data_IF_552804746400
#
_entry.id   IF_552804746400
#
_cell.length_a   1.000
_cell.length_b   1.000
_cell.length_c   1.000
_cell.angle_alpha   90.00
_cell.angle_beta   90.00
_cell.angle_gamma   90.00
#
_symmetry.space_group_name_H-M   'P 1'
#
loop_
_entity.id
_entity.type
_entity.pdbx_description
1 polymer ?
#
# COMPACT_ATOMS: atom_id res chain seq x y z
N UNK A 1 -1.09 -33.65 3.50
CA UNK A 1 -2.21 -33.78 3.70
C UNK A 1 -3.13 -32.39 3.56
N UNK A 2 -2.31 -31.42 4.89
CA UNK A 2 -2.95 -30.40 4.88
C UNK A 2 -2.32 -29.50 3.60
N UNK A 3 -1.02 -29.33 3.76
CA UNK A 3 -0.42 -28.80 2.01
C UNK A 3 -0.93 -28.97 0.85
N UNK A 4 -1.29 -30.28 0.37
CA UNK A 4 -1.88 -30.39 -0.54
C UNK A 4 -3.55 -29.69 -1.02
N UNK A 5 -3.92 -29.57 0.13
CA UNK A 5 -5.56 -29.08 0.17
C UNK A 5 -5.19 -27.60 0.13
N UNK A 6 -4.46 -26.99 0.88
CA UNK A 6 -3.69 -25.95 0.80
C UNK A 6 -3.30 -25.56 -0.92
N UNK A 7 -2.86 -25.93 -1.56
CA UNK A 7 -2.21 -25.81 -3.03
C UNK A 7 -2.95 -26.04 -3.56
N UNK A 8 -4.30 -27.02 -3.74
CA UNK A 8 -5.18 -27.30 -4.53
C UNK A 8 -6.37 -26.07 -4.23
N UNK A 9 -6.49 -25.36 -3.47
CA UNK A 9 -7.32 -24.64 -2.61
C UNK A 9 -6.76 -23.24 -3.92
N UNK A 10 -5.21 -23.56 -4.13
CA UNK A 10 -4.54 -21.87 -4.69
C UNK A 10 -5.03 -22.38 -6.13
N UNK A 11 -4.76 -23.75 -7.04
CA UNK A 11 -5.17 -23.87 -7.85
C UNK A 11 -6.14 -23.58 -8.54
N UNK A 12 -7.77 -23.83 -7.25
CA UNK A 12 -9.12 -23.44 -7.16
C UNK A 12 -9.08 -21.64 -7.97
N UNK A 13 -8.51 -21.08 -6.54
CA UNK A 13 -8.46 -19.75 -6.63
C UNK A 13 -7.88 -19.28 -8.09
N UNK A 14 -7.15 -20.09 -8.75
CA UNK A 14 -6.74 -19.14 -9.76
C UNK A 14 -6.94 -19.51 -11.27
N UNK A 15 -7.76 -20.80 -11.03
CA UNK A 15 -9.07 -21.18 -12.28
C UNK A 15 -10.15 -20.27 -12.29
N UNK A 16 -10.78 -19.97 -10.83
CA UNK A 16 -12.20 -19.16 -10.86
C UNK A 16 -11.39 -17.85 -11.51
N UNK A 17 -10.27 -17.33 -10.82
CA UNK A 17 -9.60 -15.78 -11.14
C UNK A 17 -9.97 -15.80 -12.83
N UNK A 18 -9.62 -16.78 -13.35
CA UNK A 18 -9.71 -16.36 -14.80
C UNK A 18 -10.85 -16.16 -15.35
N UNK A 19 -12.18 -17.37 -15.04
CA UNK A 19 -13.43 -17.12 -14.90
C UNK A 19 -14.10 -16.13 -14.57
N UNK A 20 -13.82 -15.40 -13.24
CA UNK A 20 -14.04 -14.10 -12.79
C UNK A 20 -13.75 -12.91 -13.66
N UNK A 21 -12.47 -13.01 -14.79
CA UNK A 21 -12.02 -12.21 -15.54
C UNK A 21 -13.21 -11.79 -16.48
N UNK A 22 -13.52 -12.98 -17.79
CA UNK A 22 -13.90 -13.66 -18.86
C UNK A 22 -15.10 -13.26 -18.84
N UNK A 23 -16.39 -13.37 -17.01
CA UNK A 23 -17.59 -13.04 -16.81
C UNK A 23 -17.60 -11.65 -16.37
N UNK A 24 -17.04 -10.69 -15.85
CA UNK A 24 -16.51 -9.38 -15.94
C UNK A 24 -16.24 -8.58 -17.35
N UNK A 25 -15.39 -9.09 -18.29
CA UNK A 25 -15.20 -9.01 -19.51
C UNK A 25 -16.57 -8.93 -20.47
N UNK A 26 -17.14 -9.72 -20.43
CA UNK A 26 -18.45 -10.03 -20.78
C UNK A 26 -19.94 -8.98 -20.17
N UNK A 27 -19.47 -8.99 -19.07
CA UNK A 27 -20.78 -7.99 -18.47
C UNK A 27 -20.11 -6.14 -18.61
N UNK A 28 -18.86 -6.07 -18.76
CA UNK A 28 -18.43 -4.97 -18.64
C UNK A 28 -18.61 -4.15 -20.25
N UNK A 29 -18.47 -5.00 -20.84
CA UNK A 29 -18.28 -4.42 -22.68
C UNK A 29 -19.08 -4.94 -23.24
N UNK A 30 -19.87 -6.22 -23.12
CA UNK A 30 -21.11 -6.91 -24.26
C UNK A 30 -22.34 -6.69 -24.14
N UNK A 31 -22.52 -7.38 -23.18
CA UNK A 31 -23.75 -8.11 -22.29
C UNK A 31 -24.25 -8.24 -20.67
N UNK A 32 -24.91 -7.13 -20.18
CA UNK A 32 -25.20 -7.14 -19.05
C UNK A 32 -26.98 -8.41 -18.60
N UNK A 33 -26.49 -9.46 -17.31
CA UNK A 33 -27.93 -9.75 -17.34
C UNK A 33 -27.63 -9.86 -15.66
N UNK A 34 -29.10 -9.42 -14.77
CA UNK A 34 -28.47 -9.96 -13.23
C UNK A 34 -28.11 -11.71 -13.25
N UNK A 35 -28.14 -12.20 -13.93
CA UNK A 35 -27.60 -14.01 -13.65
C UNK A 35 -26.12 -13.97 -13.90
N UNK A 36 -25.59 -13.06 -14.78
CA UNK A 36 -24.18 -13.15 -14.92
C UNK A 36 -23.58 -12.10 -13.86
N UNK A 37 -23.73 -11.31 -13.12
CA UNK A 37 -23.76 -10.59 -12.10
C UNK A 37 -24.19 -11.28 -10.86
N UNK A 38 -24.82 -11.70 -10.64
CA UNK A 38 -24.96 -12.84 -9.56
C UNK A 38 -23.88 -13.70 -9.40
N UNK A 39 -23.59 -14.35 -10.91
CA UNK A 39 -22.67 -15.32 -10.49
C UNK A 39 -21.09 -14.55 -10.65
N UNK A 40 -20.70 -13.90 -11.62
CA UNK A 40 -19.64 -12.70 -10.90
C UNK A 40 -19.76 -12.72 -9.20
N UNK A 41 -20.25 -12.26 -8.48
CA UNK A 41 -20.02 -12.33 -6.93
C UNK A 41 -19.80 -13.55 -6.48
N UNK A 42 -20.80 -14.62 -7.01
CA UNK A 42 -20.82 -15.94 -6.38
C UNK A 42 -18.90 -16.34 -6.39
N UNK A 43 -18.83 -16.30 -7.71
CA UNK A 43 -17.19 -16.64 -7.91
C UNK A 43 -15.85 -16.09 -7.06
N UNK A 44 -16.54 -13.98 -7.23
CA UNK A 44 -15.56 -13.76 -5.88
C UNK A 44 -15.72 -14.27 -4.59
N UNK A 45 -16.29 -14.76 -4.16
CA UNK A 45 -16.47 -15.22 -2.74
C UNK A 45 -16.27 -16.66 -2.90
N UNK A 46 -15.94 -17.71 -3.75
CA UNK A 46 -15.37 -18.87 -3.65
C UNK A 46 -13.61 -18.44 -3.98
N UNK A 47 -13.94 -17.41 -5.04
CA UNK A 47 -11.89 -16.72 -4.61
C UNK A 47 -11.76 -16.56 -3.74
N UNK A 48 -12.33 -15.80 -3.08
CA UNK A 48 -11.95 -15.63 -1.86
C UNK A 48 -11.58 -16.28 -0.30
N UNK A 49 -12.92 -17.31 -0.66
CA UNK A 49 -12.64 -18.82 0.30
C UNK A 49 -11.12 -19.19 0.35
N UNK A 50 -10.82 -19.58 -1.21
CA UNK A 50 -10.02 -20.45 -1.03
C UNK A 50 -8.74 -19.96 -1.16
N UNK A 51 -8.96 -18.66 -0.88
CA UNK A 51 -7.63 -18.05 -1.21
C UNK A 51 -7.17 -18.01 0.58
N UNK A 52 -8.35 -17.93 1.51
CA UNK A 52 -8.17 -17.72 2.39
C UNK A 52 -8.27 -19.11 3.03
N UNK A 53 -8.61 -19.89 2.67
CA UNK A 53 -8.40 -20.95 3.48
C UNK A 53 -6.98 -21.93 3.37
N UNK A 54 -6.55 -21.48 1.77
CA UNK A 54 -4.99 -21.72 1.34
C UNK A 54 -4.07 -21.58 2.50
N UNK A 55 -4.16 -20.15 2.48
CA UNK A 55 -3.01 -18.82 3.87
C UNK A 55 -3.54 -19.88 4.92
N UNK A 56 -4.66 -20.46 4.99
CA UNK A 56 -5.19 -21.20 7.06
C UNK A 56 -4.54 -22.76 6.94
N UNK A 57 -4.45 -23.03 5.69
CA UNK A 57 -3.74 -24.54 5.44
C UNK A 57 -2.40 -24.44 5.42
N UNK A 58 -1.81 -23.27 5.58
CA UNK A 58 0.14 -22.89 5.41
C UNK A 58 0.59 -22.85 6.99
N UNK A 59 -0.45 -21.99 7.51
CA UNK A 59 -0.76 -21.67 8.95
C UNK A 59 -0.44 -23.25 9.92
N UNK A 60 -1.29 -24.00 9.39
CA UNK A 60 -2.01 -25.26 10.58
C UNK A 60 -0.68 -26.24 10.27
N UNK A 61 -0.04 -26.45 9.12
CA UNK A 61 1.05 -26.76 8.76
C UNK A 61 2.66 -26.67 9.56
N UNK A 62 2.52 -25.60 9.67
CA UNK A 62 3.40 -24.92 10.56
C UNK A 62 3.16 -25.01 11.95
N UNK A 63 1.94 -24.70 12.54
CA UNK A 63 1.92 -25.07 13.97
C UNK A 63 1.83 -26.73 14.26
N UNK A 64 1.65 -27.36 13.48
CA UNK A 64 1.73 -28.83 13.30
C UNK A 64 3.57 -29.34 12.79
N UNK A 65 3.95 -28.79 12.67
CA UNK A 65 5.83 -29.20 12.05
C UNK A 65 5.55 -29.96 10.71
N UNK A 66 5.36 -29.50 9.90
CA UNK A 66 5.13 -30.63 8.75
C UNK A 66 6.16 -29.80 7.71
N UNK A 67 7.21 -31.01 8.10
CA UNK A 67 8.99 -30.99 7.62
C UNK A 67 8.85 -31.24 6.41
N UNK A 68 7.72 -31.83 5.81
CA UNK A 68 8.12 -32.28 4.29
C UNK A 68 7.20 -31.05 3.43
N UNK A 69 7.23 -29.88 3.89
CA UNK A 69 6.99 -28.54 3.14
C UNK A 69 8.10 -27.96 3.24
N UNK A 70 9.06 -27.74 2.17
CA UNK A 70 10.47 -26.69 2.32
C UNK A 70 10.16 -25.46 2.51
N UNK A 71 8.67 -25.34 2.60
CA UNK A 71 9.27 -23.65 3.62
C UNK A 71 8.94 -23.79 4.89
N UNK A 72 7.96 -24.90 5.89
CA UNK A 72 8.05 -24.94 7.04
C UNK A 72 9.57 -25.64 7.49
N UNK A 73 10.32 -26.60 6.71
CA UNK A 73 11.50 -26.78 7.03
C UNK A 73 12.50 -25.42 7.02
N UNK A 74 12.65 -24.69 6.28
CA UNK A 74 13.34 -23.75 5.94
C UNK A 74 12.97 -22.61 7.42
N UNK A 75 12.31 -22.37 8.17
CA UNK A 75 11.60 -20.74 8.79
C UNK A 75 10.93 -21.65 9.79
N UNK A 76 10.77 -23.10 10.13
CA UNK A 76 10.49 -23.54 11.89
C UNK A 76 11.33 -24.63 12.62
N UNK A 77 11.06 -24.53 13.26
CA UNK A 77 11.48 -26.38 14.61
C UNK A 77 10.38 -26.78 15.43
N UNK A 78 10.33 -27.57 16.01
CA UNK A 78 9.17 -28.29 16.93
C UNK A 78 9.20 -27.81 17.88
N UNK A 79 10.50 -26.79 18.71
CA UNK A 79 10.39 -26.11 20.25
C UNK A 79 10.06 -25.08 19.90
N UNK A 80 10.52 -24.38 18.84
CA UNK A 80 9.31 -23.03 18.22
C UNK A 80 8.13 -22.64 19.17
N UNK A 81 7.87 -21.81 20.01
CA UNK A 81 6.80 -21.22 20.60
C UNK A 81 5.47 -21.11 19.64
N UNK A 82 4.28 -21.12 19.58
CA UNK A 82 3.66 -21.43 18.97
C UNK A 82 3.08 -19.63 18.22
N UNK A 83 3.50 -18.83 18.92
CA UNK A 83 3.34 -17.27 18.22
C UNK A 83 3.92 -17.51 16.76
N UNK A 84 5.41 -17.71 17.30
CA UNK A 84 6.14 -17.69 16.08
C UNK A 84 6.25 -18.86 15.46
N UNK A 85 5.77 -20.17 15.71
CA UNK A 85 5.19 -20.92 14.41
C UNK A 85 4.14 -20.33 13.60
N UNK A 86 3.47 -19.87 14.06
CA UNK A 86 1.96 -18.81 13.04
C UNK A 86 2.75 -17.74 12.72
N UNK A 87 3.41 -16.72 12.80
CA UNK A 87 4.50 -15.52 12.44
C UNK A 87 5.28 -16.21 11.57
N UNK A 88 6.01 -16.97 11.38
CA UNK A 88 6.93 -17.90 10.52
C UNK A 88 6.41 -17.99 9.45
N UNK A 89 4.99 -17.94 9.46
CA UNK A 89 4.60 -18.26 8.21
C UNK A 89 4.23 -17.32 7.01
N UNK A 90 4.40 -15.84 7.73
CA UNK A 90 4.96 -14.99 6.74
C UNK A 90 6.29 -14.36 7.14
N UNK A 91 7.14 -14.69 7.87
CA UNK A 91 8.43 -14.42 7.94
C UNK A 91 9.84 -14.57 7.08
N UNK A 92 8.73 -15.10 5.93
CA UNK A 92 9.80 -15.56 4.45
C UNK A 92 9.32 -15.36 3.34
N UNK A 93 9.81 -15.34 2.02
CA UNK A 93 8.66 -14.93 0.80
C UNK A 93 7.43 -15.75 0.22
N UNK A 94 7.54 -17.10 0.43
CA UNK A 94 6.19 -17.56 -0.13
C UNK A 94 5.37 -17.68 0.67
N UNK A 95 5.48 -17.58 2.23
CA UNK A 95 4.43 -17.51 2.59
C UNK A 95 3.78 -16.32 3.23
N UNK A 96 5.10 -14.99 2.86
CA UNK A 96 4.13 -13.54 2.72
C UNK A 96 3.28 -13.47 1.89
N UNK A 97 3.57 -14.05 0.72
CA UNK A 97 2.97 -13.73 -0.79
C UNK A 97 1.77 -14.68 -0.41
N UNK A 98 1.48 -15.60 -0.20
CA UNK A 98 0.45 -16.61 0.63
C UNK A 98 -1.00 -15.42 1.27
N UNK A 99 -0.21 -14.49 2.42
CA UNK A 99 -0.37 -14.14 3.19
C UNK A 99 -1.56 -12.83 2.41
N UNK A 100 -0.45 -12.18 1.27
CA UNK A 100 -0.98 -11.06 0.58
C UNK A 100 -2.28 -11.44 -0.47
N UNK A 101 -2.20 -12.91 -1.02
CA UNK A 101 -3.14 -13.21 -1.46
C UNK A 101 -4.68 -13.54 -0.42
N UNK A 102 -4.21 -14.31 0.65
CA UNK A 102 -5.23 -14.08 1.29
C UNK A 102 -6.32 -12.73 1.66
N UNK A 103 -5.32 -11.76 2.01
CA UNK A 103 -5.67 -10.39 1.67
C UNK A 103 -6.46 -9.85 0.83
N UNK A 104 -6.15 -10.24 -0.64
CA UNK A 104 -6.88 -10.33 -1.87
C UNK A 104 -7.97 -10.85 -1.35
N UNK A 105 -8.09 -11.35 -1.22
CA UNK A 105 -9.35 -12.49 -0.76
C UNK A 105 -10.65 -11.78 -0.17
N UNK A 106 -9.85 -11.14 1.12
CA UNK A 106 -10.74 -10.38 2.54
C UNK A 106 -11.30 -9.37 1.40
N UNK A 107 -10.54 -8.46 0.54
CA UNK A 107 -10.64 -7.41 0.08
C UNK A 107 -11.88 -7.68 -1.07
N UNK A 108 -11.54 -8.45 -1.77
CA UNK A 108 -12.68 -8.85 -2.95
C UNK A 108 -14.21 -9.40 -2.00
N UNK A 109 -13.82 -9.95 -1.23
CA UNK A 109 -14.95 -10.67 -0.20
C UNK A 109 -15.86 -9.26 0.33
N UNK A 110 -15.03 -8.37 1.15
CA UNK A 110 -15.58 -6.93 1.17
C UNK A 110 -16.11 -6.10 0.78
N UNK A 111 -15.45 -6.04 -0.56
CA UNK A 111 -15.79 -5.27 -2.12
C UNK A 111 -17.21 -5.74 -1.98
N UNK A 112 -17.36 -7.00 -2.27
CA UNK A 112 -18.10 -7.59 -2.91
C UNK A 112 -19.72 -7.39 -2.24
N UNK A 113 -19.52 -6.93 -1.20
CA UNK A 113 -20.67 -7.30 0.38
C UNK A 113 -20.95 -5.58 0.64
N UNK A 114 -19.92 -4.84 0.45
CA UNK A 114 -20.17 -3.57 0.90
C UNK A 114 -20.11 -2.48 -0.30
N UNK A 115 -20.63 -2.47 -1.30
CA UNK A 115 -20.49 -1.93 -2.43
C UNK A 115 -21.84 -2.13 -3.47
N UNK A 116 -23.03 -2.51 -2.66
CA UNK A 116 -24.24 -1.58 -3.16
C UNK A 116 -24.85 -0.67 -4.03
N UNK A 117 -23.89 0.27 -3.69
CA UNK A 117 -24.38 1.95 -3.48
C UNK A 117 -23.91 2.02 -4.97
N UNK A 118 -23.27 1.11 -6.09
CA UNK A 118 -23.20 1.50 -6.86
C UNK A 118 -23.74 0.71 -8.12
N UNK A 119 -23.66 0.85 -9.57
CA UNK A 119 -24.14 0.30 -10.32
C UNK A 119 -23.61 -1.20 -10.14
N UNK A 120 -24.54 -1.90 -11.72
CA UNK A 120 -23.86 -3.37 -11.23
C UNK A 120 -23.20 -3.59 -12.05
N UNK A 121 -22.78 -2.55 -13.34
CA UNK A 121 -22.01 -2.28 -14.33
C UNK A 121 -20.25 -2.03 -13.91
N UNK A 122 -20.78 -0.94 -12.66
CA UNK A 122 -19.65 -0.23 -12.21
C UNK A 122 -18.56 -1.67 -11.36
N UNK A 123 -19.51 -2.09 -10.64
CA UNK A 123 -19.20 -3.44 -9.69
C UNK A 123 -18.36 -4.37 -11.01
N UNK A 124 -18.94 -4.47 -11.64
CA UNK A 124 -18.45 -5.62 -13.06
C UNK A 124 -16.79 -5.11 -13.38
N UNK A 125 -16.63 -3.91 -13.66
CA UNK A 125 -15.59 -3.08 -13.88
C UNK A 125 -14.53 -2.89 -12.83
N UNK A 126 -14.96 -2.71 -11.72
CA UNK A 126 -14.01 -2.65 -10.92
C UNK A 126 -14.01 -4.48 -10.17
N UNK A 127 -14.49 -5.63 -10.23
CA UNK A 127 -13.87 -6.66 -10.15
C UNK A 127 -13.01 -7.28 -11.32
N UNK A 128 -13.44 -6.66 -12.61
CA UNK A 128 -12.65 -6.72 -13.56
C UNK A 128 -10.79 -6.59 -13.46
N UNK A 129 -11.03 -4.91 -12.52
CA UNK A 129 -9.37 -4.84 -12.36
C UNK A 129 -8.92 -5.74 -11.40
N UNK A 130 -9.79 -6.06 -10.30
CA UNK A 130 -9.64 -7.16 -9.06
C UNK A 130 -9.08 -8.06 -9.81
N UNK A 131 -9.84 -8.66 -11.01
CA UNK A 131 -9.15 -10.56 -11.69
C UNK A 131 -7.75 -10.01 -11.80
N UNK A 132 -7.84 -9.01 -12.76
CA UNK A 132 -6.21 -9.11 -13.49
C UNK A 132 -5.21 -9.33 -12.41
N UNK A 133 -5.46 -8.59 -11.01
CA UNK A 133 -4.23 -8.23 -10.04
C UNK A 133 -4.53 -9.72 -9.53
N UNK A 134 -5.74 -10.49 -9.25
CA UNK A 134 -5.70 -12.04 -8.59
C UNK A 134 -4.55 -12.83 -9.31
N UNK A 135 -4.76 -12.88 -11.11
CA UNK A 135 -4.54 -13.30 -11.51
C UNK A 135 -2.89 -13.68 -11.65
N UNK A 136 -2.25 -11.96 -11.69
CA UNK A 136 -1.11 -11.96 -12.08
C UNK A 136 -0.60 -11.71 -10.72
N UNK A 137 -0.78 -12.21 -8.92
CA UNK A 137 -0.35 -12.76 -7.93
C UNK A 137 -0.43 -13.87 -7.72
N UNK A 138 -1.47 -14.75 -7.79
CA UNK A 138 -2.03 -16.48 -7.93
C UNK A 138 -0.62 -17.36 -8.68
N UNK A 139 -0.86 -16.38 -10.16
CA UNK A 139 0.32 -16.95 -10.83
C UNK A 139 1.74 -17.15 -10.63
N UNK A 140 2.22 -16.01 -10.45
CA UNK A 140 3.05 -15.18 -9.00
C UNK A 140 3.49 -16.81 -8.09
N UNK A 141 2.67 -16.72 -7.23
CA UNK A 141 2.93 -17.54 -6.43
C UNK A 141 2.77 -19.04 -7.17
N UNK A 142 2.14 -19.66 -7.82
CA UNK A 142 2.38 -20.84 -8.41
C UNK A 142 3.20 -21.29 -8.97
N UNK A 143 3.74 -20.08 -9.87
CA UNK A 143 4.94 -20.49 -10.74
C UNK A 143 6.50 -20.09 -10.29
N UNK A 144 6.20 -19.13 -9.20
CA UNK A 144 7.79 -18.82 -8.99
C UNK A 144 8.04 -18.80 -7.17
N UNK A 145 7.05 -18.96 -6.44
CA UNK A 145 7.23 -18.65 -5.11
C UNK A 145 5.78 -20.06 -4.24
N UNK A 146 5.89 -20.85 -4.92
CA UNK A 146 4.57 -22.14 -4.55
C UNK A 146 5.68 -22.59 -2.68
N UNK A 147 4.43 -22.02 -1.72
CA UNK A 147 4.01 -22.18 -0.31
C UNK A 147 4.45 -23.39 0.14
N UNK A 148 3.78 -24.38 -0.90
CA UNK A 148 3.41 -25.97 -0.86
C UNK A 148 4.83 -26.83 -1.01
N UNK A 149 5.45 -26.21 -1.46
CA UNK A 149 6.67 -27.39 -2.49
C UNK A 149 7.18 -28.08 -1.39
N UNK A 150 7.18 -29.35 -1.59
CA UNK A 150 7.63 -30.89 -1.26
C UNK A 150 9.10 -30.88 -1.18
N UNK A 151 9.84 -31.32 0.18
CA UNK A 151 10.97 -31.58 -0.11
C UNK A 151 11.49 -33.16 0.11
N UNK A 152 12.26 -34.16 -0.08
CA UNK A 152 12.26 -35.40 0.12
C UNK A 152 13.70 -35.89 -0.09
N UNK A 153 14.57 -36.33 0.65
CA UNK A 153 13.66 -37.14 1.82
C UNK A 153 13.20 -36.54 2.87
N UNK A 154 12.21 -36.77 3.78
CA UNK A 154 11.70 -35.45 4.74
C UNK A 154 12.57 -35.71 5.86
N UNK A 155 13.32 -34.28 6.54
CA UNK A 155 13.55 -34.11 7.27
C UNK A 155 12.85 -34.45 8.66
N UNK A 156 13.88 -34.64 9.69
CA UNK A 156 13.39 -35.16 11.46
C UNK A 156 12.96 -33.94 11.76
N UNK A 157 13.75 -32.39 11.78
CA UNK A 157 13.66 -31.38 11.96
C UNK A 157 13.57 -29.94 11.21
N UNK A 158 13.15 -29.30 11.30
CA UNK A 158 13.28 -27.68 10.92
C UNK A 158 14.66 -27.20 10.86
N UNK A 159 15.05 -25.88 10.04
CA UNK A 159 16.07 -25.34 10.62
C UNK A 159 16.11 -23.94 11.14
N UNK A 160 14.95 -23.98 11.74
CA UNK A 160 14.60 -23.02 12.96
C UNK A 160 14.16 -21.38 11.63
N UNK A 161 13.37 -20.26 12.64
CA UNK A 161 13.31 -19.10 12.38
C UNK A 161 14.50 -18.36 12.54
N UNK A 162 15.15 -17.66 12.02
CA UNK A 162 15.97 -16.52 12.05
C UNK A 162 15.70 -15.69 13.51
N UNK A 163 16.63 -15.97 14.43
CA UNK A 163 16.06 -15.31 16.09
C UNK A 163 15.63 -14.00 15.94
N UNK A 164 16.34 -12.79 15.47
CA UNK A 164 16.16 -11.79 14.90
C UNK A 164 14.22 -11.04 14.72
N UNK A 165 13.73 -12.42 13.88
CA UNK A 165 12.35 -12.31 13.14
C UNK A 165 11.50 -13.02 14.46
N UNK A 166 12.24 -13.56 15.67
CA UNK A 166 11.11 -14.20 16.55
C UNK A 166 11.03 -13.05 17.90
N UNK A 167 10.38 -11.76 17.03
CA UNK A 167 9.81 -10.99 18.26
C UNK A 167 8.31 -10.49 17.95
N UNK A 168 7.80 -9.97 18.66
CA UNK A 168 5.92 -9.78 18.76
C UNK A 168 6.23 -9.00 17.72
N UNK A 169 6.94 -7.64 17.79
CA UNK A 169 7.20 -6.45 16.83
C UNK A 169 6.96 -6.68 15.37
N UNK A 170 7.72 -8.12 15.38
CA UNK A 170 7.62 -8.87 13.80
C UNK A 170 6.19 -9.65 13.40
N UNK A 171 5.85 -9.81 14.71
CA UNK A 171 4.59 -10.98 14.34
C UNK A 171 3.83 -10.20 14.20
N UNK A 172 3.45 -9.25 14.50
CA UNK A 172 2.33 -7.99 13.94
C UNK A 172 2.57 -6.93 13.08
N UNK A 173 3.20 -6.62 12.39
CA UNK A 173 3.86 -5.60 11.86
C UNK A 173 3.30 -5.47 10.60
N UNK A 174 3.89 -6.21 9.68
CA UNK A 174 3.78 -6.85 8.68
C UNK A 174 2.52 -7.20 8.26
N UNK A 175 1.35 -8.10 9.01
CA UNK A 175 0.28 -8.10 8.99
C UNK A 175 -0.63 -7.05 8.12
N UNK A 176 -0.24 -5.94 10.00
CA UNK A 176 -0.77 -4.38 8.92
C UNK A 176 -0.53 -3.90 8.30
N UNK A 177 0.89 -3.90 7.55
CA UNK A 177 1.60 -3.11 6.56
C UNK A 177 0.95 -3.73 5.58
N UNK A 178 0.63 -5.60 5.21
CA UNK A 178 0.08 -6.22 3.80
C UNK A 178 -1.39 -5.58 3.83
N UNK A 179 -1.81 -5.94 4.91
CA UNK A 179 -3.64 -4.93 4.86
C UNK A 179 -3.35 -3.52 4.40
N UNK A 180 -2.65 -2.75 4.39
CA UNK A 180 -2.63 -1.37 4.17
C UNK A 180 -2.24 -1.27 2.64
N UNK A 181 -1.24 -2.43 1.81
CA UNK A 181 -0.76 -2.31 1.22
C UNK A 181 -1.61 -2.99 0.22
N UNK A 182 -2.26 -3.97 0.55
CA UNK A 182 -3.39 -4.38 -0.46
C UNK A 182 -4.32 -3.92 -0.29
N UNK A 183 -4.96 -3.61 0.18
CA UNK A 183 -6.16 -2.29 0.39
C UNK A 183 -6.29 -1.33 -0.53
N UNK A 184 -5.04 -1.09 -1.22
CA UNK A 184 -4.50 -0.06 -2.16
C UNK A 184 -5.31 -0.68 -3.69
N UNK A 185 -5.72 -1.73 -3.35
CA UNK A 185 -6.50 -2.20 -4.79
C UNK A 185 -7.52 -2.16 -5.44
N UNK A 186 -8.53 -1.67 -3.88
CA UNK A 186 -9.52 -1.21 -4.12
C UNK A 186 -10.25 0.39 -4.40
N UNK A 187 -9.10 1.13 -4.20
CA UNK A 187 -9.37 2.78 -4.75
C UNK A 187 -8.92 2.45 -6.25
N UNK A 188 -8.26 1.84 -6.52
CA UNK A 188 -7.46 1.25 -7.86
C UNK A 188 -8.42 0.87 -8.74
N UNK A 189 -8.91 -0.18 -8.46
CA UNK A 189 -10.04 -1.17 -8.84
C UNK A 189 -11.18 0.13 -9.49
N UNK A 190 -11.33 0.75 -8.01
CA UNK A 190 -12.70 2.07 -8.58
C UNK A 190 -12.36 2.65 -9.75
N UNK A 191 -11.02 3.02 -9.53
CA UNK A 191 -10.57 4.47 -10.39
C UNK A 191 -11.04 3.61 -12.18
N UNK A 192 -10.03 2.24 -12.29
CA UNK A 192 -10.69 2.06 -13.03
C UNK A 192 -12.06 1.98 -13.71
N UNK A 193 -13.17 1.57 -13.00
CA UNK A 193 -13.94 1.19 -13.23
C UNK A 193 -14.87 2.77 -13.48
N UNK A 194 -14.11 3.62 -13.07
CA UNK A 194 -14.76 4.86 -12.98
C UNK A 194 -14.19 5.87 -14.28
N UNK A 195 -13.18 5.43 -14.55
CA UNK A 195 -12.52 5.69 -16.20
C UNK A 195 -13.10 5.05 -17.28
N UNK A 196 -13.97 4.15 -16.88
CA UNK A 196 -14.53 3.01 -17.94
C UNK A 196 -15.92 3.67 -18.05
N UNK A 197 -16.23 4.10 -16.93
CA UNK A 197 -18.05 4.83 -17.02
C UNK A 197 -17.86 6.30 -17.58
N UNK A 198 -16.48 6.42 -17.44
CA UNK A 198 -16.42 7.93 -17.85
C UNK A 198 -17.33 9.14 -16.66
N UNK A 199 -17.86 8.46 -15.57
CA UNK A 199 -19.09 8.85 -14.77
C UNK A 199 -17.69 9.17 -12.80
N UNK A 200 -17.11 10.28 -12.83
CA UNK A 200 -16.86 10.75 -11.09
C UNK A 200 -17.36 11.92 -10.85
N UNK A 201 -18.16 11.83 -9.46
CA UNK A 201 -18.97 12.47 -9.09
C UNK A 201 -18.58 12.56 -7.35
N UNK A 202 -19.77 13.46 -6.46
CA UNK A 202 -19.22 13.48 -5.14
C UNK A 202 -19.54 12.14 -4.99
N UNK A 203 -21.07 11.59 -5.62
CA UNK A 203 -21.23 10.55 -5.02
C UNK A 203 -20.46 9.05 -5.22
N UNK A 204 -19.48 9.23 -6.46
CA UNK A 204 -18.23 7.92 -6.25
C UNK A 204 -16.99 8.46 -5.44
N UNK A 205 -16.77 10.25 -4.90
CA UNK A 205 -15.76 9.91 -4.09
C UNK A 205 -16.29 9.70 -2.63
N UNK A 206 -17.26 9.94 -2.23
CA UNK A 206 -18.18 9.36 -0.97
C UNK A 206 -17.94 7.48 -0.58
N UNK A 207 -18.58 7.56 -2.12
CA UNK A 207 -18.15 5.96 -1.67
C UNK A 207 -16.97 5.05 -1.87
N UNK A 208 -15.79 5.68 -2.44
CA UNK A 208 -14.29 5.33 -2.48
C UNK A 208 -13.71 5.43 -1.06
N UNK A 209 -14.26 6.93 -0.65
CA UNK A 209 -13.44 7.13 0.64
C UNK A 209 -12.57 6.18 1.71
N UNK A 210 -13.76 5.10 2.48
CA UNK A 210 -13.30 4.19 3.37
C UNK A 210 -12.98 3.23 2.99
N UNK A 211 -12.20 2.90 1.35
CA UNK A 211 -11.80 2.13 0.60
C UNK A 211 -10.04 2.62 0.83
N UNK A 212 -9.92 3.90 0.93
CA UNK A 212 -8.71 4.77 0.98
C UNK A 212 -8.34 4.95 2.01
N UNK A 213 -9.57 5.24 2.83
CA UNK A 213 -9.03 5.72 4.65
C UNK A 213 -8.32 4.18 5.38
N UNK A 214 -8.72 2.81 4.86
CA UNK A 214 -8.77 1.94 5.56
C UNK A 214 -7.43 1.12 5.25
N UNK A 215 -6.86 1.45 4.25
CA UNK A 215 -5.01 1.14 3.70
C UNK A 215 -4.61 2.08 4.52
N UNK A 216 -4.87 3.10 3.74
CA UNK A 216 -3.80 4.07 4.84
C UNK A 216 -3.69 4.05 6.32
N UNK A 217 -4.36 3.68 7.05
CA UNK A 217 -4.61 3.47 8.44
C UNK A 217 -3.41 1.83 8.92
N UNK A 218 -4.24 1.50 7.88
CA UNK A 218 -3.32 0.08 8.02
C UNK A 218 -1.65 0.40 7.51
N UNK A 219 -1.31 0.95 6.70
CA UNK A 219 -0.44 1.75 6.85
C UNK A 219 1.01 2.51 7.86
N UNK A 220 -0.17 3.20 8.17
CA UNK A 220 0.26 4.08 9.02
C UNK A 220 0.68 2.95 10.27
N UNK A 221 -0.19 2.09 11.23
CA UNK A 221 0.06 1.09 12.00
C UNK A 221 1.08 0.90 11.94
N UNK A 222 1.10 -0.08 10.52
CA UNK A 222 1.72 -1.25 10.06
C UNK A 222 3.58 -0.32 9.61
N UNK A 223 3.61 0.87 9.46
CA UNK A 223 5.21 1.26 9.01
C UNK A 223 5.40 1.91 10.88
N UNK A 224 4.81 2.49 11.69
CA UNK A 224 5.01 2.89 12.93
C UNK A 224 5.18 1.79 13.88
N UNK A 225 4.41 0.53 13.35
CA UNK A 225 5.28 -0.58 14.39
C UNK A 225 6.28 -1.40 13.65
N UNK A 226 6.68 -0.86 12.81
CA UNK A 226 7.81 -1.40 12.13
C UNK A 226 9.12 -0.69 12.42
N UNK A 227 8.70 0.64 12.24
CA UNK A 227 9.94 1.36 12.85
C UNK A 227 10.29 1.07 14.32
N UNK A 228 9.61 0.89 15.71
CA UNK A 228 9.55 0.65 16.30
C UNK A 228 10.30 -0.49 16.64
N UNK A 229 9.88 -1.62 15.80
CA UNK A 229 10.58 -2.47 16.32
C UNK A 229 11.80 -2.94 15.78
N UNK A 230 12.19 -1.70 14.58
CA UNK A 230 13.84 -1.95 13.94
C UNK A 230 14.47 -1.05 15.05
N UNK A 231 13.87 0.00 15.89
CA UNK A 231 14.26 0.53 16.77
C UNK A 231 14.91 0.61 18.20
N UNK A 232 14.45 -0.82 18.47
CA UNK A 232 14.95 -1.55 19.35
C UNK A 232 15.53 -2.75 19.17
N UNK A 233 15.38 -3.84 18.34
CA UNK A 233 15.84 -4.67 17.81
C UNK A 233 17.08 -4.97 16.99
N UNK A 234 16.96 -4.22 16.38
CA UNK A 234 18.24 -3.71 14.62
C UNK A 234 19.36 -2.83 15.48
N UNK A 235 19.17 -2.31 16.71
CA UNK A 235 20.17 -1.29 17.68
C UNK A 235 20.89 -0.19 16.28
N UNK A 236 20.15 0.09 15.68
CA UNK A 236 20.94 0.98 14.51
C UNK A 236 20.60 2.50 15.17
N UNK A 237 19.84 2.57 16.59
CA UNK A 237 20.18 4.13 17.01
C UNK A 237 19.31 5.14 16.42
N UNK A 238 17.96 4.63 15.85
CA UNK A 238 17.12 5.67 15.33
C UNK A 238 15.44 4.61 14.82
N UNK A 239 14.72 6.03 14.75
CA UNK A 239 13.48 5.25 14.12
C UNK A 239 13.22 5.06 13.11
N UNK A 240 14.14 5.91 12.21
CA UNK A 240 13.83 6.00 10.69
C UNK A 240 15.32 5.75 9.87
N UNK A 241 15.82 4.78 8.78
CA UNK A 241 17.07 4.58 8.61
C UNK A 241 17.14 5.08 7.28
N UNK A 242 16.18 5.19 6.34
CA UNK A 242 16.45 5.68 5.10
C UNK A 242 16.69 4.37 4.56
N UNK A 243 16.28 3.01 5.00
CA UNK A 243 16.90 1.33 4.57
C UNK A 243 16.10 1.78 3.19
N UNK A 244 15.78 1.06 1.75
CA UNK A 244 15.62 0.96 0.32
C UNK A 244 14.02 0.26 0.78
N UNK A 245 13.85 -0.44 1.80
CA UNK A 245 12.66 -0.99 1.75
C UNK A 245 11.91 -0.02 2.95
N UNK A 246 12.13 0.93 3.79
CA UNK A 246 11.54 1.21 4.39
C UNK A 246 11.06 2.59 3.79
N UNK A 247 11.56 2.91 2.80
CA UNK A 247 11.59 4.17 1.73
C UNK A 247 10.30 3.73 0.89
N UNK A 248 10.57 2.90 0.34
CA UNK A 248 9.32 2.17 -0.30
C UNK A 248 7.79 1.82 -0.09
N UNK A 249 8.26 1.50 1.37
CA UNK A 249 7.06 1.77 2.38
C UNK A 249 6.21 2.72 2.72
N UNK A 250 6.88 3.91 2.70
CA UNK A 250 6.40 5.49 2.86
C UNK A 250 5.66 5.81 1.45
N UNK A 251 6.65 5.54 0.48
CA UNK A 251 5.74 5.76 -0.87
C UNK A 251 4.04 5.86 -1.07
N UNK A 252 3.71 4.96 -0.45
CA UNK A 252 2.01 4.31 -0.70
C UNK A 252 1.60 5.38 0.04
N UNK A 253 2.12 5.24 1.38
CA UNK A 253 1.71 6.32 2.42
C UNK A 253 1.42 7.64 2.22
N UNK A 254 2.55 8.26 1.57
CA UNK A 254 2.53 9.71 1.05
C UNK A 254 1.24 9.97 0.02
N UNK A 255 1.57 9.14 -0.92
CA UNK A 255 0.25 9.05 -1.93
C UNK A 255 -1.15 9.08 -1.89
N UNK A 256 -1.24 8.15 -0.86
CA UNK A 256 -2.73 7.88 0.03
C UNK A 256 -2.87 8.53 0.71
N UNK A 257 -2.09 9.51 1.44
CA UNK A 257 -2.26 10.82 2.04
C UNK A 257 -3.08 11.86 1.20
N UNK A 258 -2.29 12.10 0.10
CA UNK A 258 -2.29 12.98 -0.80
C UNK A 258 -3.95 12.68 -1.38
N UNK A 259 -4.10 11.62 -1.94
CA UNK A 259 -5.35 10.96 -2.55
C UNK A 259 -6.52 11.28 -1.47
N UNK A 260 -6.41 11.03 -0.04
CA UNK A 260 -7.49 11.46 0.65
C UNK A 260 -8.08 13.01 1.08
N UNK A 261 -6.45 13.36 0.43
CA UNK A 261 -7.14 15.28 0.43
C UNK A 261 -7.82 15.35 -0.96
N UNK A 262 -7.18 14.66 -1.79
CA UNK A 262 -7.61 15.12 -3.50
C UNK A 262 -9.00 14.39 -3.10
N UNK A 263 -9.44 13.44 -2.79
CA UNK A 263 -10.64 12.92 -2.58
C UNK A 263 -12.08 13.72 -1.43
N UNK A 264 -11.23 14.06 -0.87
CA UNK A 264 -12.38 15.03 0.19
C UNK A 264 -12.59 16.46 -0.57
N UNK A 265 -11.67 16.70 -1.71
CA UNK A 265 -12.37 18.12 -3.03
C UNK A 265 -13.22 17.53 -3.66
N UNK A 266 -12.64 16.43 -4.44
CA UNK A 266 -13.50 15.80 -4.83
C UNK A 266 -15.18 15.68 -4.67
N UNK A 267 -15.47 15.23 -3.32
CA UNK A 267 -16.60 14.54 -2.25
C UNK A 267 -17.12 16.32 -2.34
N UNK A 268 -16.63 17.29 -1.75
CA UNK A 268 -17.08 18.34 -1.01
C UNK A 268 -17.61 19.28 -2.31
N UNK A 269 -16.13 19.20 -3.27
CA UNK A 269 -16.31 20.68 -4.76
C UNK A 269 -16.68 20.36 -5.55
N UNK A 270 -16.53 18.78 -6.11
CA UNK A 270 -16.77 18.13 -7.21
C UNK A 270 -15.81 18.73 -8.30
N UNK A 271 -14.63 18.61 -7.74
CA UNK A 271 -13.32 19.21 -8.30
C UNK A 271 -11.86 18.25 -8.08
N UNK A 272 -10.76 18.51 -8.56
CA UNK A 272 -9.44 17.77 -8.84
C UNK A 272 -10.18 16.18 -8.99
N UNK A 273 -10.87 15.75 -9.61
CA UNK A 273 -10.89 14.35 -9.98
C UNK A 273 -10.44 13.90 -10.61
N UNK A 274 -9.48 13.81 -12.08
CA UNK A 274 -8.68 13.62 -12.59
C UNK A 274 -7.34 13.27 -11.76
N UNK A 275 -7.09 14.21 -11.14
CA UNK A 275 -6.25 14.06 -9.94
C UNK A 275 -6.35 12.74 -8.97
N UNK A 276 -7.61 12.55 -8.46
CA UNK A 276 -7.34 11.85 -7.42
C UNK A 276 -8.10 10.73 -7.89
N UNK A 277 -7.97 10.19 -9.38
CA UNK A 277 -8.25 9.27 -10.19
C UNK A 277 -6.10 8.55 -10.55
N UNK A 278 -5.42 9.68 -10.90
CA UNK A 278 -4.30 9.50 -10.91
C UNK A 278 -3.29 9.06 -9.72
N UNK A 279 -3.29 10.08 -8.56
CA UNK A 279 -3.12 9.71 -7.36
C UNK A 279 -3.46 7.94 -6.87
N UNK A 280 -4.67 7.82 -7.03
CA UNK A 280 -5.39 6.11 -6.47
C UNK A 280 -4.02 4.92 -7.84
N UNK A 281 -3.95 5.18 -9.43
CA UNK A 281 -3.37 4.19 -10.00
C UNK A 281 -2.23 4.75 -9.28
N UNK A 282 -1.18 5.57 -9.79
CA UNK A 282 0.07 5.83 -8.91
C UNK A 282 0.18 5.21 -7.48
N UNK A 283 -0.40 5.71 -6.50
CA UNK A 283 -0.25 4.70 -5.21
C UNK A 283 -0.13 3.07 -5.02
N UNK A 284 -1.49 2.38 -6.31
CA UNK A 284 -1.25 1.27 -6.03
C UNK A 284 -0.11 0.82 -7.12
N UNK A 285 0.34 1.30 -7.90
CA UNK A 285 1.80 1.14 -8.91
C UNK A 285 2.77 1.01 -7.42
N UNK A 286 2.64 2.03 -6.83
CA UNK A 286 3.99 2.07 -5.67
C UNK A 286 3.84 0.71 -4.76
N UNK A 287 3.18 0.37 -4.59
CA UNK A 287 2.83 -1.26 -4.23
C UNK A 287 3.69 -2.22 -4.64
N UNK A 288 2.86 -2.32 -5.83
CA UNK A 288 3.64 -3.14 -6.52
C UNK A 288 5.54 -2.59 -7.19
N UNK A 289 5.72 -1.40 -7.26
CA UNK A 289 6.84 -1.23 -7.27
C UNK A 289 7.72 -2.11 -5.76
N UNK A 290 7.56 -1.76 -4.66
CA UNK A 290 7.28 -2.18 -3.03
C UNK A 290 7.66 -3.51 -3.34
N UNK A 291 7.01 -4.37 -3.79
CA UNK A 291 6.54 -5.87 -4.27
C UNK A 291 7.52 -6.30 -5.02
N UNK A 292 7.97 -5.58 -6.57
CA UNK A 292 9.06 -5.90 -6.94
C UNK A 292 11.20 -5.79 -6.28
N UNK A 293 10.99 -4.58 -5.45
CA UNK A 293 12.11 -4.46 -5.07
C UNK A 293 12.54 -5.36 -3.86
N UNK A 294 11.50 -5.30 -2.87
CA UNK A 294 12.04 -6.38 -1.46
C UNK A 294 11.75 -7.96 -2.48
N UNK A 295 11.07 -7.90 -3.07
CA UNK A 295 11.14 -9.57 -3.79
C UNK A 295 12.16 -9.95 -4.87
N UNK A 296 12.57 -9.15 -5.54
CA UNK A 296 13.76 -9.21 -6.56
C UNK A 296 15.03 -9.56 -5.95
N UNK A 297 15.27 -8.80 -4.43
CA UNK A 297 16.41 -8.75 -4.54
C UNK A 297 17.41 -7.56 -4.81
N UNK A 298 17.23 -7.03 -5.56
CA UNK A 298 18.18 -5.90 -6.38
C UNK A 298 18.87 -4.94 -5.34
N UNK A 299 18.29 -4.49 -4.75
CA UNK A 299 18.28 -3.88 -3.58
C UNK A 299 18.91 -3.97 -2.35
N UNK A 300 20.36 -3.90 -1.90
CA UNK A 300 20.63 -4.14 -0.59
C UNK A 300 20.29 -3.53 0.90
N UNK A 301 19.54 -4.58 1.20
CA UNK A 301 18.42 -4.18 2.17
C UNK A 301 18.30 -5.17 3.51
N UNK A 302 18.64 -4.75 4.89
CA UNK A 302 17.95 -5.91 5.44
C UNK A 302 16.60 -6.72 5.83
N UNK A 303 15.51 -6.08 5.07
CA UNK A 303 14.19 -6.39 4.75
C UNK A 303 14.22 -7.41 3.74
N UNK A 304 15.14 -7.16 2.46
CA UNK A 304 14.76 -7.71 1.08
C UNK A 304 15.07 -9.25 1.26
N UNK A 305 14.31 -9.91 0.50
CA UNK A 305 15.16 -11.32 0.45
C UNK A 305 16.00 -12.07 -0.47
N UNK A 306 16.25 -13.17 -0.65
CA UNK A 306 17.05 -13.88 -1.06
C UNK A 306 16.70 -13.12 -2.77
N UNK A 307 18.14 -12.87 -3.66
CA UNK A 307 18.34 -12.23 -5.14
C UNK A 307 18.27 -13.50 -5.88
N UNK A 308 16.22 -13.30 -6.70
CA UNK A 308 15.68 -13.97 -7.67
C UNK A 308 15.18 -13.33 -8.77
N UNK A 309 16.13 -13.76 -10.31
CA UNK A 309 16.10 -13.12 -11.27
C UNK A 309 14.49 -13.02 -11.72
N UNK A 310 14.23 -14.18 -11.94
CA UNK A 310 12.91 -15.14 -12.25
C UNK A 310 11.71 -14.37 -11.72
N UNK A 311 11.74 -13.91 -10.23
CA UNK A 311 10.97 -13.53 -9.73
C UNK A 311 10.90 -12.00 -9.65
N UNK A 312 12.46 -10.90 -10.10
CA UNK A 312 12.29 -10.01 -10.81
C UNK A 312 11.51 -9.64 -11.82
N UNK A 313 11.84 -10.09 -12.46
CA UNK A 313 10.96 -9.81 -14.15
C UNK A 313 9.81 -10.51 -14.44
N UNK A 314 9.28 -11.34 -13.17
CA UNK A 314 7.74 -11.93 -13.54
C UNK A 314 6.89 -9.95 -12.77
N UNK A 315 7.75 -9.58 -11.61
CA UNK A 315 6.83 -8.49 -10.89
C UNK A 315 7.32 -7.59 -11.78
N UNK A 316 8.37 -7.25 -12.34
CA UNK A 316 8.66 -5.80 -12.57
C UNK A 316 7.58 -5.79 -14.11
N UNK A 317 7.28 -7.06 -14.69
CA UNK A 317 6.32 -7.38 -16.29
C UNK A 317 5.31 -7.10 -16.08
N UNK A 318 4.79 -7.51 -14.88
CA UNK A 318 3.44 -7.66 -14.02
C UNK A 318 2.91 -6.05 -13.32
N UNK A 319 4.33 -5.29 -12.97
CA UNK A 319 3.68 -3.88 -12.61
C UNK A 319 4.15 -3.15 -14.07
N UNK A 320 5.06 -3.18 -15.04
CA UNK A 320 4.87 -2.58 -16.33
C UNK A 320 3.58 -2.97 -16.66
N UNK A 321 2.76 -3.81 -17.12
CA UNK A 321 1.55 -4.00 -17.93
C UNK A 321 0.09 -3.23 -16.55
N UNK A 322 0.42 -3.59 -15.66
CA UNK A 322 -0.89 -2.76 -14.83
C UNK A 322 -0.35 -1.39 -14.86
N UNK A 323 0.44 -0.75 -15.07
CA UNK A 323 0.66 0.65 -15.05
C UNK A 323 0.60 1.41 -15.94
N UNK A 324 1.57 0.59 -16.85
CA UNK A 324 1.24 1.19 -18.38
C UNK A 324 -0.14 1.17 -18.95
N UNK A 325 -1.33 0.21 -18.99
CA UNK A 325 -2.51 -0.11 -19.41
C UNK A 325 -3.79 1.00 -18.93
N UNK A 326 -2.92 1.16 -17.40
CA UNK A 326 -3.92 2.22 -16.50
C UNK A 326 -3.56 3.46 -16.55
N UNK A 327 -2.60 4.11 -17.27
CA UNK A 327 -2.15 5.20 -17.36
C UNK A 327 -2.80 5.58 -18.89
N UNK A 328 -2.26 4.83 -19.97
CA UNK A 328 -3.15 4.57 -21.13
C UNK A 328 -4.40 5.19 -20.98
N UNK A 329 -5.17 4.11 -20.32
CA UNK A 329 -7.03 4.59 -20.12
C UNK A 329 -7.06 6.19 -19.89
N UNK A 330 -6.60 5.95 -18.64
CA UNK A 330 -6.48 7.58 -17.72
C UNK A 330 -6.13 8.80 -18.87
N UNK A 331 -5.22 8.71 -19.92
CA UNK A 331 -4.81 9.76 -21.04
C UNK A 331 -5.73 9.54 -22.13
N UNK A 332 -6.63 8.20 -22.25
CA UNK A 332 -7.86 8.29 -23.42
C UNK A 332 -9.49 8.92 -22.64
N UNK A 333 -9.31 9.08 -21.44
CA UNK A 333 -10.08 9.45 -20.61
C UNK A 333 -10.17 10.61 -20.03
N UNK A 334 -8.90 11.16 -19.88
CA UNK A 334 -8.81 12.64 -19.39
C UNK A 334 -10.02 13.62 -19.37
N UNK A 335 -9.90 14.17 -20.66
CA UNK A 335 -11.08 15.33 -21.05
C UNK A 335 -12.49 14.83 -20.49
N UNK A 336 -12.88 13.49 -20.21
CA UNK A 336 -14.06 13.22 -20.55
C UNK A 336 -14.30 13.31 -18.98
N UNK A 337 -13.56 13.73 -18.01
CA UNK A 337 -13.27 13.51 -16.25
C UNK A 337 -13.45 14.85 -15.67
N UNK A 338 -12.74 15.17 -16.48
CA UNK A 338 -12.22 16.81 -15.98
C UNK A 338 -13.40 17.84 -16.39
N UNK A 339 -14.10 18.44 -15.24
CA UNK A 339 -14.81 19.77 -15.34
C UNK A 339 -13.83 20.82 -14.51
N UNK A 340 -13.10 21.73 -15.49
CA UNK A 340 -12.16 23.24 -15.40
C UNK A 340 -12.97 23.95 -14.58
N UNK A 341 -13.37 23.85 -12.87
CA UNK A 341 -13.91 24.80 -12.04
C UNK A 341 -12.80 25.54 -11.40
N UNK A 342 -12.65 26.80 -11.92
CA UNK A 342 -11.95 27.82 -11.60
C UNK A 342 -11.91 27.37 -9.41
N UNK A 343 -10.48 27.22 -9.15
CA UNK A 343 -10.17 27.31 -7.85
C UNK A 343 -9.82 28.29 -6.89
N UNK A 344 -9.82 28.48 -5.66
CA UNK A 344 -9.47 29.98 -4.91
C UNK A 344 -7.79 29.59 -4.23
N UNK A 345 -7.10 29.61 -4.73
CA UNK A 345 -5.91 29.42 -3.84
C UNK A 345 -5.71 29.37 -1.93
N UNK A 346 -6.42 30.59 -2.04
CA UNK A 346 -6.65 31.05 -0.43
C UNK A 346 -8.18 30.48 -0.16
N UNK A 347 -8.16 28.92 0.04
CA UNK A 347 -9.47 28.27 0.19
C UNK A 347 -8.87 26.92 1.05
N UNK A 348 -9.62 25.95 1.85
CA UNK A 348 -9.17 24.58 1.93
C UNK A 348 -8.94 23.94 0.88
N UNK A 349 -9.36 23.95 -0.33
CA UNK A 349 -9.56 23.73 -1.37
C UNK A 349 -7.60 23.88 -1.97
N UNK A 350 -7.34 24.98 -2.20
CA UNK A 350 -6.26 25.33 -2.07
C UNK A 350 -4.88 24.75 -1.04
N UNK A 351 -5.68 24.92 0.27
CA UNK A 351 -4.53 24.02 1.06
C UNK A 351 -4.26 22.62 0.69
N UNK A 352 -5.19 22.19 0.70
CA UNK A 352 -5.25 20.89 -0.06
C UNK A 352 -4.85 20.38 -1.00
N UNK A 353 -4.53 21.16 -1.90
CA UNK A 353 -3.81 21.08 -2.99
C UNK A 353 -2.36 21.13 -2.93
N UNK A 354 -2.40 22.19 -2.32
CA UNK A 354 -1.01 22.57 -1.94
C UNK A 354 -0.20 21.48 -0.84
N UNK A 355 -0.77 21.23 0.11
CA UNK A 355 -0.05 20.05 0.74
C UNK A 355 -0.11 18.67 -0.59
N UNK A 356 -0.78 17.94 -1.19
CA UNK A 356 -0.89 17.18 -2.15
C UNK A 356 1.00 17.16 -3.52
N UNK A 357 1.07 18.34 -3.37
CA UNK A 357 2.45 18.97 -3.88
C UNK A 357 3.39 18.75 -3.47
N UNK A 358 3.49 19.21 -1.86
CA UNK A 358 4.65 18.65 -0.84
C UNK A 358 4.78 16.97 -0.82
N UNK A 359 3.37 16.71 -0.55
CA UNK A 359 3.26 15.10 -0.61
C UNK A 359 3.71 13.74 -1.89
N UNK A 360 3.62 14.72 -3.30
CA UNK A 360 3.90 13.91 -4.06
C UNK A 360 5.10 14.41 -4.51
N UNK A 361 6.01 15.81 -4.29
CA UNK A 361 7.35 15.82 -4.49
C UNK A 361 7.96 14.95 -3.51
N UNK A 362 8.15 14.66 -2.38
CA UNK A 362 8.30 14.04 -0.88
C UNK A 362 8.44 12.46 -1.43
N UNK A 363 7.78 12.33 -2.26
CA UNK A 363 7.23 10.83 -2.83
C UNK A 363 8.48 10.60 -3.74
N UNK A 364 8.21 11.77 -5.01
CA UNK A 364 9.20 11.94 -5.74
C UNK A 364 10.78 11.94 -5.37
N UNK A 365 11.32 12.38 -4.62
CA UNK A 365 12.29 12.69 -4.21
C UNK A 365 13.21 11.56 -3.92
N UNK A 366 12.22 10.57 -2.83
CA UNK A 366 12.26 9.66 -1.62
C UNK A 366 12.54 8.58 -3.00
N UNK A 367 11.57 8.58 -3.79
CA UNK A 367 11.83 7.83 -5.12
C UNK A 367 12.97 7.12 -5.83
N UNK A 368 13.31 8.25 -6.61
CA UNK A 368 14.48 9.06 -7.01
C UNK A 368 15.59 8.32 -5.78
N UNK A 369 15.88 9.16 -5.20
CA UNK A 369 17.20 8.73 -4.07
C UNK A 369 17.04 7.14 -3.90
N UNK A 370 15.81 6.42 -3.69
CA UNK A 370 15.65 5.21 -3.29
C UNK A 370 16.48 4.16 -4.76
N UNK A 371 15.97 4.83 -6.06
CA UNK A 371 16.18 3.85 -7.43
C UNK A 371 17.47 4.70 -7.71
N UNK A 372 18.31 5.44 -7.50
CA UNK A 372 19.44 6.12 -7.79
C UNK A 372 20.45 5.38 -7.75
N UNK A 373 20.50 4.22 -6.72
CA UNK A 373 22.05 3.60 -7.08
C UNK A 373 21.71 2.63 -7.72
N UNK A 374 21.10 1.92 -8.44
CA UNK A 374 20.17 0.86 -9.56
C UNK A 374 20.51 1.52 -10.67
N UNK A 375 20.11 2.62 -11.06
CA UNK A 375 20.06 3.16 -12.25
C UNK A 375 21.70 3.15 -12.53
N UNK A 376 22.81 3.97 -11.45
CA UNK A 376 24.02 4.31 -11.97
C UNK A 376 24.54 3.17 -12.31
N UNK A 377 24.54 2.34 -10.85
CA UNK A 377 24.60 0.52 -11.49
C UNK A 377 24.51 0.39 -13.00
N UNK A 378 23.61 0.23 -13.24
CA UNK A 378 22.77 -0.54 -14.53
C UNK A 378 23.78 0.44 -15.91
N UNK A 379 23.96 1.62 -15.93
CA UNK A 379 24.30 2.59 -16.40
C UNK A 379 26.12 2.52 -16.45
N UNK A 380 26.63 2.91 -15.54
CA UNK A 380 27.92 2.88 -15.86
C UNK A 380 28.32 1.21 -14.67
N UNK A 381 28.35 0.31 -14.42
CA UNK A 381 28.78 -0.40 -13.81
C UNK A 381 29.49 0.28 -12.16
N UNK A 382 29.34 1.16 -11.94
CA UNK A 382 29.60 1.28 -10.69
C UNK A 382 28.54 1.15 -9.63
N UNK A 383 29.26 0.66 -8.37
CA UNK A 383 28.23 0.50 -7.12
C UNK A 383 28.43 1.87 -6.54
N UNK A 384 27.02 2.47 -5.71
CA UNK A 384 27.18 3.72 -5.34
C UNK A 384 25.52 3.28 -4.28
N UNK A 385 26.12 4.43 -3.08
CA UNK A 385 24.77 4.15 -1.98
C UNK A 385 24.14 5.30 -1.93
N UNK A 386 22.86 5.41 -1.56
CA UNK A 386 22.10 6.94 -1.02
C UNK A 386 21.74 7.00 0.42
N UNK A 387 22.28 7.16 1.34
CA UNK A 387 21.88 7.29 2.37
C UNK A 387 21.41 8.51 2.81
N UNK A 388 21.08 8.35 4.25
CA UNK A 388 20.08 9.74 5.59
C UNK A 388 20.63 10.95 4.91
N UNK A 389 21.72 11.25 4.79
CA UNK A 389 21.91 12.50 4.46
C UNK A 389 21.29 12.93 3.42
N UNK A 390 21.39 12.43 2.29
CA UNK A 390 20.58 12.55 1.08
C UNK A 390 18.82 12.91 1.43
N UNK A 391 17.89 11.98 1.97
CA UNK A 391 16.99 11.79 2.49
C UNK A 391 16.81 12.89 2.94
N UNK A 392 17.51 13.20 4.37
CA UNK A 392 16.99 14.43 5.33
C UNK A 392 16.94 15.72 4.56
N UNK A 393 17.79 15.99 3.57
CA UNK A 393 18.17 17.23 2.69
C UNK A 393 17.09 17.78 1.75
N UNK A 394 16.08 16.24 1.34
CA UNK A 394 15.63 16.70 0.24
C UNK A 394 14.09 16.57 0.87
N UNK A 395 13.78 15.95 1.86
CA UNK A 395 12.63 15.14 2.92
C UNK A 395 12.35 16.33 3.67
N UNK A 396 12.81 16.69 4.34
CA UNK A 396 12.30 17.53 5.37
C UNK A 396 11.87 18.67 5.21
N UNK A 397 12.51 19.85 3.94
CA UNK A 397 12.23 20.97 3.58
C UNK A 397 10.78 20.63 2.64
N UNK A 398 10.60 19.54 2.64
CA UNK A 398 9.13 19.70 2.04
C UNK A 398 8.33 19.20 3.04
N UNK A 399 8.28 18.19 3.77
CA UNK A 399 7.39 17.58 4.78
C UNK A 399 7.21 18.28 6.01
N UNK A 400 8.20 19.38 6.47
CA UNK A 400 7.90 19.95 7.79
C UNK A 400 6.72 21.13 7.32
N UNK A 401 6.63 21.84 6.12
CA UNK A 401 5.88 22.91 5.70
C UNK A 401 4.43 22.44 5.42
N UNK A 402 4.48 21.17 4.68
CA UNK A 402 3.11 20.30 4.22
C UNK A 402 2.82 20.09 6.10
N UNK A 403 3.59 19.29 6.95
CA UNK A 403 2.66 19.59 7.97
C UNK A 403 2.06 20.86 8.76
N UNK A 404 2.92 21.85 8.81
CA UNK A 404 2.38 23.16 9.30
C UNK A 404 1.33 23.69 8.35
N UNK A 405 1.31 23.52 7.54
CA UNK A 405 0.10 23.62 6.86
C UNK A 405 -1.08 23.07 6.89
N UNK A 406 -1.09 21.86 6.77
CA UNK A 406 -1.86 21.04 7.51
C UNK A 406 -3.08 21.54 8.71
N UNK A 407 -2.03 22.03 9.64
CA UNK A 407 -2.75 22.48 11.08
C UNK A 407 -3.83 23.66 10.38
N UNK A 408 -3.16 24.65 9.51
CA UNK A 408 -3.70 25.56 9.50
C UNK A 408 -5.25 25.90 8.51
N UNK A 409 -4.96 24.82 7.31
CA UNK A 409 -5.72 24.37 6.32
C UNK A 409 -7.05 23.70 6.63
N UNK A 410 -7.21 22.90 7.67
CA UNK A 410 -8.06 22.48 8.40
C UNK A 410 -9.54 23.53 8.87
N UNK A 411 -8.44 24.84 8.92
CA UNK A 411 -9.57 25.63 9.78
C UNK A 411 -9.90 26.99 9.17
N UNK A 412 -9.76 26.22 7.49
CA UNK A 412 -10.03 27.48 6.20
C UNK A 412 -11.35 26.79 6.16
N UNK A 413 -12.13 27.75 5.35
CA UNK A 413 -13.06 27.57 4.67
C UNK A 413 -13.20 27.00 3.13
N UNK A 414 -14.30 26.44 2.64
CA UNK A 414 -14.14 25.29 1.31
C UNK A 414 -14.34 26.58 0.29
N UNK A 415 -14.62 27.72 0.61
CA UNK A 415 -14.81 28.97 -0.24
C UNK A 415 -13.82 30.28 -0.13
N UNK A 416 -13.52 30.67 -1.43
CA UNK A 416 -12.47 32.05 -0.88
C UNK A 416 -13.05 32.85 0.48
N UNK A 417 -11.90 32.82 1.23
CA UNK A 417 -11.48 33.70 2.76
C UNK A 417 -11.08 34.98 2.15
N UNK A 418 -11.57 36.10 2.87
CA UNK A 418 -11.31 37.46 3.00
C UNK A 418 -9.36 37.25 3.26
N UNK A 419 -7.96 37.99 2.41
CA UNK A 419 -6.88 37.87 2.61
C UNK A 419 -7.01 38.38 4.22
N UNK A 420 -7.54 39.01 4.21
CA UNK A 420 -6.82 40.03 6.09
C UNK A 420 -7.26 38.87 7.33
N UNK A 421 -8.87 37.96 6.91
CA UNK A 421 -8.89 37.25 7.72
C UNK A 421 -8.12 36.36 8.05
N UNK A 422 -7.21 35.92 6.62
CA UNK A 422 -6.60 34.81 6.88
C UNK A 422 -5.26 34.82 7.58
N UNK A 423 -4.71 36.35 7.07
CA UNK A 423 -3.10 37.20 7.77
C UNK A 423 -3.85 37.03 9.12
N UNK A 424 -5.04 37.57 9.91
CA UNK A 424 -4.93 37.39 11.19
C UNK A 424 -4.93 35.92 11.59
N UNK A 425 -5.46 35.14 10.73
CA UNK A 425 -5.79 33.52 11.30
C UNK A 425 -4.13 32.95 11.39
N UNK A 426 -3.14 33.36 10.51
CA UNK A 426 -1.99 32.88 10.19
C UNK A 426 -1.20 33.69 11.10
N UNK A 427 -1.12 34.54 11.44
CA UNK A 427 -0.64 35.22 12.81
C UNK A 427 -0.92 34.34 13.96
N UNK A 428 -2.00 34.47 14.35
CA UNK A 428 -2.20 33.99 15.57
C UNK A 428 -1.81 32.05 15.97
N UNK A 429 -1.73 31.81 14.61
CA UNK A 429 -1.42 30.42 14.69
C UNK A 429 0.28 30.03 14.41
N UNK A 430 1.49 31.19 14.35
CA UNK A 430 2.12 31.43 14.35
C UNK A 430 2.51 31.99 14.93
N UNK A 431 2.03 32.79 16.18
CA UNK A 431 2.43 32.77 17.95
C UNK A 431 2.18 32.06 18.56
N UNK A 432 1.07 30.84 18.67
CA UNK A 432 0.95 29.80 18.87
C UNK A 432 1.76 28.83 18.70
N UNK A 433 2.25 28.63 17.65
CA UNK A 433 3.55 27.17 16.86
C UNK A 433 4.79 27.73 18.04
N UNK A 434 5.11 29.15 17.78
CA UNK A 434 6.27 29.48 18.37
C UNK A 434 6.17 29.70 20.11
N UNK A 435 5.10 29.37 20.74
CA UNK A 435 5.21 29.57 22.15
C UNK A 435 5.20 27.51 22.36
N UNK A 436 4.83 26.85 21.62
CA UNK A 436 5.02 25.81 21.52
C UNK A 436 6.37 25.02 21.08
N UNK A 437 6.87 25.61 20.29
CA UNK A 437 8.21 25.36 20.37
C UNK A 437 9.68 25.65 21.43
N UNK A 438 8.79 26.74 22.26
CA UNK A 438 9.66 27.63 23.39
C UNK A 438 9.31 26.65 24.45
N UNK A 439 8.18 26.26 24.59
CA UNK A 439 7.50 24.90 25.66
C UNK A 439 8.42 23.91 25.61
N UNK A 440 8.04 23.57 24.58
CA UNK A 440 9.09 22.26 24.24
C UNK A 440 10.33 22.44 24.25
N UNK A 441 11.45 23.24 23.64
CA UNK A 441 12.40 23.42 23.83
C UNK A 441 12.91 23.58 25.77
N UNK A 442 12.19 24.42 26.35
CA UNK A 442 12.30 24.60 27.78
C UNK A 442 12.22 23.39 28.58
N UNK A 443 11.50 22.38 28.02
CA UNK A 443 10.93 21.05 28.70
C UNK A 443 11.99 19.94 28.67
N UNK A 444 12.49 19.42 27.46
CA UNK A 444 13.44 19.02 26.97
C UNK A 444 14.59 19.15 26.46
N UNK A 445 15.78 18.47 26.53
CA UNK A 445 17.15 18.77 26.50
C UNK A 445 17.28 17.73 25.08
N UNK A 446 17.84 18.50 24.19
CA UNK A 446 17.74 17.76 22.62
C UNK A 446 18.33 18.16 21.14
N UNK A 447 18.25 17.63 20.28
CA UNK A 447 18.38 18.06 19.09
C UNK A 447 16.99 19.16 18.89
N UNK A 448 17.86 20.08 17.44
CA UNK A 448 17.16 21.46 17.42
C UNK A 448 15.97 20.22 16.54
N UNK A 449 16.04 19.64 15.54
CA UNK A 449 15.09 18.77 14.91
C UNK A 449 13.91 17.68 15.64
N UNK A 450 14.38 17.18 16.62
CA UNK A 450 13.86 16.87 18.09
C UNK A 450 12.66 17.67 18.05
N UNK A 451 13.23 18.54 18.70
CA UNK A 451 12.18 20.22 19.11
C UNK A 451 11.18 20.58 18.53
N UNK A 452 11.56 20.59 17.30
CA UNK A 452 10.42 21.15 15.45
C UNK A 452 9.28 19.84 15.36
N UNK A 453 10.09 18.54 15.35
CA UNK A 453 9.23 17.33 14.77
C UNK A 453 8.30 17.10 16.13
N UNK A 454 8.28 17.46 17.70
CA UNK A 454 7.25 17.05 18.63
C UNK A 454 6.90 18.09 18.23
N UNK A 455 7.00 19.89 18.33
CA UNK A 455 6.25 20.94 17.99
C UNK A 455 5.08 20.73 17.10
N UNK A 456 5.57 20.13 16.00
CA UNK A 456 4.69 19.96 14.56
C UNK A 456 3.68 19.11 15.17
N UNK A 457 4.08 18.16 16.13
CA UNK A 457 3.16 16.74 16.35
C UNK A 457 2.11 17.45 17.19
N UNK A 458 2.63 18.34 18.36
CA UNK A 458 1.23 18.86 19.41
C UNK A 458 0.94 20.24 18.47
N UNK A 459 1.17 21.02 17.55
CA UNK A 459 0.91 21.79 16.33
C UNK A 459 -0.34 21.35 15.59
N UNK A 460 -0.45 19.58 15.19
CA UNK A 460 -1.22 19.27 14.16
C UNK A 460 -2.53 18.45 15.68
N UNK A 461 -2.20 17.79 16.66
CA UNK A 461 -3.08 17.38 17.59
C UNK A 461 -3.93 18.82 18.15
N UNK A 462 -3.63 20.00 18.57
CA UNK A 462 -4.46 21.05 18.79
C UNK A 462 -4.88 22.02 17.45
N UNK A 463 -4.65 21.74 16.25
CA UNK A 463 -5.35 22.17 15.34
C UNK A 463 -6.80 21.63 14.77
#
# INVERSE_FOLDING_TARGET
>A
MIGEIGYIFLIFAFTLSFLQFFNSVKISFFYFSEESFKFLKSLTYFISFFLLFSFFSLIISYVISDFSILNIYNNSHTNKPLLYKISGTWGNHEGSLLMWLAMLGLYGLLFTKFTNQESSIFNSRALFAISIINIGFIGFTIFTSNPFERITPIPLEGNGLNPVLQDPGLAFHPPLLYLGYVGLTIPFAYSIAALLEEKIDNQWAKAIRPWILAPWIFLTLGISLGSFWAYYELGWGGWWFWDPVENISLLPWLLSTALLHSNRVTEKRNNLKSWTILLSIIAFSLTLLGTFIVRSGLLTSVHAFASDPARGVFILSFLFLVTFFSLILYALKYEKIENNKSFHLISKEGGLLLNNVFLCASAATILLGTLWPLFVEVTTGKDISVGSPYFKLVFLPLIIPAIYLSGISINLNWKLNAMQSILDKLGKFFIIFIFIIIGIAFILEGPVMMILGLSLSVWLFLS
#
